data_IF_303663823590
#
_entry.id   IF_303663823590
#
_cell.length_a   1.000
_cell.length_b   1.000
_cell.length_c   1.000
_cell.angle_alpha   90.00
_cell.angle_beta   90.00
_cell.angle_gamma   90.00
#
_symmetry.space_group_name_H-M   'P 1'
#
loop_
_entity.id
_entity.type
_entity.pdbx_description
1 polymer ?
#
# COMPACT_ATOMS: atom_id res chain seq x y z
N UNK A 1 12.78 12.05 2.19
CA UNK A 1 13.18 10.24 2.14
C UNK A 1 13.02 9.86 3.17
N UNK A 2 12.59 9.87 4.97
CA UNK A 2 12.12 8.73 5.30
C UNK A 2 11.10 8.14 5.56
N UNK A 3 10.22 8.33 4.69
CA UNK A 3 8.90 8.12 4.50
C UNK A 3 8.81 6.57 3.29
N UNK A 4 10.10 6.49 2.37
CA UNK A 4 10.02 5.18 1.58
C UNK A 4 9.84 3.99 2.65
N UNK A 5 10.59 3.41 3.71
CA UNK A 5 10.67 2.68 4.17
C UNK A 5 8.97 2.45 4.37
N UNK A 6 8.20 3.27 4.79
CA UNK A 6 7.31 2.78 5.46
C UNK A 6 6.19 2.37 4.43
N UNK A 7 6.25 3.22 3.27
CA UNK A 7 5.75 2.94 2.01
C UNK A 7 6.16 1.39 1.06
N UNK A 8 6.83 1.08 1.64
CA UNK A 8 7.56 -0.35 1.01
C UNK A 8 6.70 -1.30 2.30
N UNK A 9 6.98 -1.30 3.89
CA UNK A 9 6.32 -2.24 4.25
C UNK A 9 4.78 -2.09 4.20
N UNK A 10 4.40 -1.06 4.38
CA UNK A 10 2.72 -1.22 4.25
C UNK A 10 2.20 -1.32 2.95
N UNK A 11 2.84 -1.26 1.94
CA UNK A 11 2.79 -1.96 0.55
C UNK A 11 2.75 -3.23 0.41
N UNK A 12 3.83 -4.09 1.14
CA UNK A 12 3.66 -5.37 1.61
C UNK A 12 2.71 -5.99 2.16
N UNK A 13 2.38 -5.46 3.42
CA UNK A 13 1.03 -5.59 4.06
C UNK A 13 0.08 -4.93 3.28
N UNK A 14 -0.47 -4.62 2.19
CA UNK A 14 -1.26 -4.45 1.54
C UNK A 14 -1.32 -5.23 0.51
N UNK A 15 -0.25 -6.05 -0.25
CA UNK A 15 0.00 -7.13 -0.88
C UNK A 15 -0.86 -8.13 0.08
N UNK A 16 -0.18 -8.83 0.95
CA UNK A 16 -0.33 -9.96 1.38
C UNK A 16 -1.60 -10.10 2.50
N UNK A 17 -2.78 -9.21 2.29
CA UNK A 17 -3.84 -8.66 2.71
C UNK A 17 -4.68 -8.89 1.26
N UNK A 18 -4.27 -8.66 0.38
CA UNK A 18 -4.89 -8.91 -0.90
C UNK A 18 -4.53 -10.11 -1.71
N UNK A 19 -3.67 -10.90 -1.03
CA UNK A 19 -3.78 -12.06 -1.71
C UNK A 19 -5.02 -13.23 -1.66
N UNK A 20 -5.01 -13.67 -2.64
CA UNK A 20 -6.43 -14.78 -3.41
C UNK A 20 -7.60 -13.46 -3.46
N UNK A 21 -7.47 -12.36 -3.56
CA UNK A 21 -8.50 -11.28 -4.09
C UNK A 21 -8.45 -10.72 -5.20
N UNK A 22 -6.77 -10.22 -4.79
CA UNK A 22 -6.43 -9.34 -6.37
C UNK A 22 -5.10 -9.73 -6.31
N UNK A 23 -4.63 -10.09 -7.97
CA UNK A 23 -2.99 -9.76 -8.16
C UNK A 23 -2.35 -8.67 -7.86
N UNK A 24 -1.45 -8.25 -7.89
CA UNK A 24 -0.65 -7.08 -7.69
C UNK A 24 0.32 -7.41 -7.54
N UNK A 25 1.38 -6.29 -8.17
CA UNK A 25 3.08 -5.71 -8.19
C UNK A 25 2.83 -5.38 -6.85
N UNK A 26 4.62 -5.19 -6.60
CA UNK A 26 4.70 -4.02 -4.96
C UNK A 26 4.42 -2.54 -5.68
N UNK A 27 4.70 -2.10 -6.61
CA UNK A 27 4.66 -0.78 -6.99
C UNK A 27 2.92 -0.44 -6.93
N UNK A 28 2.18 -1.21 -7.32
CA UNK A 28 0.37 -1.07 -7.42
C UNK A 28 0.22 -1.22 -6.04
N UNK A 29 0.79 -2.01 -5.25
CA UNK A 29 0.47 -2.10 -3.52
C UNK A 29 0.84 -0.89 -3.19
N UNK A 30 2.21 -0.30 -3.13
CA UNK A 30 2.54 0.75 -2.49
C UNK A 30 1.44 2.21 -2.67
N UNK A 31 0.93 2.13 -4.16
CA UNK A 31 0.24 3.14 -4.67
C UNK A 31 -1.05 2.72 -3.84
N UNK A 32 -1.59 1.79 -3.57
CA UNK A 32 -3.08 1.61 -2.94
C UNK A 32 -2.62 1.76 -1.85
N UNK A 33 -1.46 1.65 -0.85
CA UNK A 33 -1.20 1.91 0.60
C UNK A 33 -1.37 3.47 0.89
N UNK A 34 -0.53 4.20 -0.53
CA UNK A 34 -0.45 5.54 -0.42
C UNK A 34 -2.51 6.23 -0.44
N UNK A 35 -3.18 5.46 -0.91
CA UNK A 35 -4.41 6.04 -1.16
C UNK A 35 -5.38 5.86 -0.24
N UNK A 36 -5.01 4.56 0.43
CA UNK A 36 -5.60 3.99 1.65
C UNK A 36 -5.45 5.51 2.71
N UNK A 37 -3.78 5.75 3.12
CA UNK A 37 -3.39 6.42 3.92
C UNK A 37 -4.15 8.02 3.85
N UNK A 38 -4.67 8.25 2.54
CA UNK A 38 -4.84 9.67 2.04
C UNK A 38 -6.33 9.94 2.38
N UNK A 39 -7.22 8.85 1.87
CA UNK A 39 -8.75 8.50 2.16
C UNK A 39 -8.76 8.23 3.51
N UNK A 40 -8.03 7.52 4.15
CA UNK A 40 -8.16 7.78 5.77
C UNK A 40 -8.16 8.80 6.68
N UNK A 41 -7.15 9.90 6.18
CA UNK A 41 -6.58 11.22 6.99
C UNK A 41 -7.68 11.99 6.61
N UNK A 42 -8.42 12.29 5.38
CA UNK A 42 -8.99 12.87 4.98
C UNK A 42 -8.79 13.32 3.63
N UNK A 43 -9.93 12.97 2.79
CA UNK A 43 -10.08 13.16 1.08
C UNK A 43 -10.81 15.02 1.67
#
# INVERSE_FOLDING_TARGET
MARRGIHNEGGRIVQERLEGKADLDIDTARRLFTLICVLHFGG
#
